data_IF_813652885521
#
_entry.id   IF_813652885521
#
_cell.length_a   1.000
_cell.length_b   1.000
_cell.length_c   1.000
_cell.angle_alpha   90.00
_cell.angle_beta   90.00
_cell.angle_gamma   90.00
#
_symmetry.space_group_name_H-M   'P 1'
#
loop_
_entity.id
_entity.type
_entity.pdbx_description
1 polymer ?
#
# COMPACT_ATOMS: atom_id res chain seq x y z
N UNK A 1 17.39 24.67 -18.90
CA UNK A 1 16.95 25.06 -17.92
C UNK A 1 17.28 23.87 -17.02
N UNK A 2 18.65 23.32 -16.96
CA UNK A 2 18.98 21.98 -15.75
C UNK A 2 17.80 22.20 -14.61
N UNK A 3 16.73 21.49 -14.46
CA UNK A 3 16.08 20.85 -13.31
C UNK A 3 17.07 19.78 -12.52
N UNK A 4 18.49 20.36 -12.28
CA UNK A 4 18.68 19.66 -11.13
C UNK A 4 18.09 18.95 -9.81
N UNK A 5 17.19 17.52 -10.04
CA UNK A 5 16.48 17.27 -8.86
C UNK A 5 17.44 16.32 -7.25
N UNK A 6 16.88 17.29 -6.35
CA UNK A 6 18.55 16.83 -5.44
C UNK A 6 18.37 15.12 -5.37
N UNK A 7 19.81 14.81 -5.88
CA UNK A 7 19.81 13.54 -5.72
C UNK A 7 19.19 12.36 -4.26
N UNK A 8 17.92 11.84 -4.32
CA UNK A 8 17.98 10.77 -3.38
C UNK A 8 18.97 9.84 -3.14
N UNK A 9 19.89 9.96 -1.77
CA UNK A 9 21.00 9.07 -1.91
C UNK A 9 20.24 7.83 -1.76
N UNK A 10 20.41 6.97 -2.94
CA UNK A 10 20.34 5.57 -2.75
C UNK A 10 21.42 5.44 -2.00
N UNK A 11 21.06 5.11 -0.87
CA UNK A 11 21.91 3.56 0.10
C UNK A 11 22.04 2.50 -0.83
N UNK A 12 23.07 2.14 -1.77
CA UNK A 12 22.94 0.83 -2.31
C UNK A 12 23.26 0.00 -1.12
N UNK A 13 22.33 -0.60 -1.11
CA UNK A 13 22.07 -2.08 -0.44
C UNK A 13 23.32 -2.87 0.08
N UNK A 14 24.53 -2.44 0.43
CA UNK A 14 25.88 -3.05 0.48
C UNK A 14 26.06 -3.76 1.66
N UNK A 15 25.81 -5.30 1.16
CA UNK A 15 25.66 -6.38 2.12
C UNK A 15 27.06 -6.57 2.95
N UNK A 16 27.64 -5.62 2.93
CA UNK A 16 29.18 -5.80 4.02
C UNK A 16 28.57 -5.28 5.24
N UNK A 17 28.49 -6.64 6.37
CA UNK A 17 28.72 -6.04 7.95
C UNK A 17 27.29 -5.74 8.56
N UNK A 18 26.42 -6.47 8.48
CA UNK A 18 25.20 -6.41 9.38
C UNK A 18 25.87 -6.66 11.18
N UNK A 19 25.50 -5.68 11.49
CA UNK A 19 26.27 -5.70 12.74
C UNK A 19 25.33 -6.31 13.95
N UNK A 20 25.35 -6.44 14.95
CA UNK A 20 24.22 -7.49 15.95
C UNK A 20 23.25 -6.01 16.09
N UNK A 21 23.58 -4.52 16.10
CA UNK A 21 22.41 -3.88 16.16
C UNK A 21 21.32 -3.66 15.59
N UNK A 22 21.78 -3.79 13.98
CA UNK A 22 20.83 -3.82 13.00
C UNK A 22 20.16 -4.87 12.87
N UNK A 23 20.43 -6.01 13.48
CA UNK A 23 19.39 -7.36 13.60
C UNK A 23 18.34 -7.13 14.56
N UNK A 24 18.73 -6.29 15.95
CA UNK A 24 17.48 -6.23 16.55
C UNK A 24 16.88 -4.88 16.59
N UNK A 25 17.21 -4.31 15.48
CA UNK A 25 16.06 -2.79 14.97
C UNK A 25 15.25 -3.29 14.31
N UNK A 26 15.74 -4.45 13.19
CA UNK A 26 14.79 -5.02 12.29
C UNK A 26 13.71 -6.08 13.09
N UNK A 27 13.84 -6.68 13.97
CA UNK A 27 13.42 -7.38 14.85
C UNK A 27 11.92 -6.38 15.93
N UNK A 28 12.76 -5.37 16.28
CA UNK A 28 11.40 -4.50 16.79
C UNK A 28 10.88 -3.59 15.57
N UNK A 29 11.42 -3.39 14.40
CA UNK A 29 10.49 -2.23 13.56
C UNK A 29 9.53 -3.81 12.55
N UNK A 30 9.47 -5.23 12.75
CA UNK A 30 8.76 -6.21 12.42
C UNK A 30 7.42 -6.04 13.85
N UNK A 31 7.98 -6.16 14.83
CA UNK A 31 6.92 -6.31 16.06
C UNK A 31 6.00 -5.03 16.20
N UNK A 32 6.77 -3.71 15.35
CA UNK A 32 5.91 -2.65 15.10
C UNK A 32 5.00 -2.30 14.01
N UNK A 33 5.31 -3.00 13.26
CA UNK A 33 4.57 -3.96 12.00
C UNK A 33 3.73 -4.70 11.60
N UNK A 34 3.78 -5.47 12.72
CA UNK A 34 2.39 -6.31 13.26
C UNK A 34 1.49 -6.08 13.99
N UNK A 35 1.97 -4.69 14.98
CA UNK A 35 1.12 -4.36 15.48
C UNK A 35 0.01 -3.27 14.93
N UNK A 36 1.34 -3.05 13.87
CA UNK A 36 0.38 -1.96 12.89
C UNK A 36 -0.48 -2.84 11.43
N UNK A 37 -0.14 -3.60 11.64
CA UNK A 37 -1.07 -4.45 10.03
C UNK A 37 -2.38 -5.05 11.02
N UNK A 38 -2.22 -5.39 12.77
CA UNK A 38 -3.23 -5.53 13.20
C UNK A 38 -4.56 -4.47 13.65
N UNK A 39 -4.08 -3.04 13.51
CA UNK A 39 -4.54 -1.98 13.65
C UNK A 39 -5.26 -1.48 12.33
N UNK A 40 -4.37 -1.90 10.85
CA UNK A 40 -5.07 -2.07 9.46
C UNK A 40 -6.21 -3.07 9.15
N UNK A 41 -5.89 -4.36 9.57
CA UNK A 41 -7.27 -5.03 9.89
C UNK A 41 -8.39 -4.72 10.21
N UNK A 42 -8.27 -3.69 11.38
CA UNK A 42 -9.62 -3.13 11.95
C UNK A 42 -9.90 -2.04 11.31
N UNK A 43 -9.04 -1.18 10.32
CA UNK A 43 -9.81 -0.22 9.25
C UNK A 43 -10.10 -0.90 8.27
N UNK A 44 -9.51 -1.81 8.08
CA UNK A 44 -9.99 -2.88 6.48
C UNK A 44 -11.49 -3.22 6.89
N UNK A 45 -12.14 -3.68 8.00
CA UNK A 45 -12.87 -4.01 8.50
C UNK A 45 -14.08 -3.10 9.15
N UNK A 46 -14.02 -1.98 8.97
CA UNK A 46 -14.62 -0.89 10.04
C UNK A 46 -14.64 -0.38 8.76
N UNK A 47 -13.71 0.44 7.91
CA UNK A 47 -14.57 2.09 7.34
C UNK A 47 -15.35 1.40 5.99
N UNK A 48 -15.65 0.20 5.61
CA UNK A 48 -16.52 -0.14 4.90
C UNK A 48 -17.90 0.04 5.44
N UNK A 49 -17.82 -0.53 6.71
CA UNK A 49 -19.14 -0.44 7.56
C UNK A 49 -19.86 0.76 8.10
N UNK A 50 -19.05 1.91 8.05
CA UNK A 50 -19.26 2.94 8.54
C UNK A 50 -19.16 2.89 9.77
N UNK A 51 -18.09 1.47 10.31
CA UNK A 51 -18.23 2.14 11.78
C UNK A 51 -16.90 2.61 12.80
N UNK A 52 -17.07 3.25 13.92
CA UNK A 52 -16.07 3.43 14.58
C UNK A 52 -14.84 3.11 14.50
N UNK A 53 -13.40 3.26 14.26
CA UNK A 53 -12.28 2.64 14.30
C UNK A 53 -11.56 2.96 15.39
N UNK A 54 -11.96 3.47 16.52
CA UNK A 54 -11.49 3.93 17.70
C UNK A 54 -12.33 2.78 18.92
N UNK A 55 -13.85 2.91 18.22
CA UNK A 55 -14.31 2.25 19.85
C UNK A 55 -15.81 1.72 19.08
N UNK A 56 -16.51 0.40 19.61
CA UNK A 56 -15.76 -0.35 20.45
C UNK A 56 -14.35 -0.98 20.01
N UNK A 57 -13.81 -1.56 21.36
CA UNK A 57 -12.63 -2.93 21.54
C UNK A 57 -13.04 -3.34 20.56
N UNK A 58 -11.69 -3.96 20.10
CA UNK A 58 -12.36 -5.81 18.89
C UNK A 58 -13.03 -6.49 20.12
N UNK A 59 -13.52 -7.04 19.35
CA UNK A 59 -14.74 -8.13 19.25
C UNK A 59 -15.13 -9.55 18.46
N UNK A 60 -15.48 -10.82 18.52
CA UNK A 60 -15.20 -11.49 18.22
C UNK A 60 -17.11 -11.49 17.49
N UNK A 61 -16.93 -11.21 15.91
CA UNK A 61 -17.97 -11.15 15.25
C UNK A 61 -19.40 -12.21 15.30
N UNK A 62 -18.63 -13.34 15.70
CA UNK A 62 -19.18 -14.73 15.77
C UNK A 62 -20.47 -14.91 17.45
N UNK A 63 -19.67 -14.26 18.27
CA UNK A 63 -20.17 -14.17 19.61
C UNK A 63 -20.63 -13.22 20.84
N UNK A 64 -19.77 -11.87 19.87
CA UNK A 64 -19.80 -10.82 20.47
C UNK A 64 -19.25 -10.36 21.52
N UNK A 65 -18.09 -11.57 22.01
CA UNK A 65 -17.48 -10.96 23.53
C UNK A 65 -16.49 -10.35 22.87
N UNK A 66 -16.29 -9.39 23.69
CA UNK A 66 -14.88 -8.45 23.61
C UNK A 66 -13.29 -9.70 23.64
N UNK A 67 -12.25 -9.38 22.86
CA UNK A 67 -11.34 -10.17 22.34
C UNK A 67 -10.28 -10.04 23.96
N UNK A 68 -10.07 -11.03 24.20
CA UNK A 68 -8.79 -10.87 25.96
C UNK A 68 -7.58 -9.68 25.00
N UNK A 69 -6.92 -8.89 25.72
CA UNK A 69 -5.38 -8.49 25.27
C UNK A 69 -4.64 -9.35 24.67
N UNK A 70 -4.23 -10.69 25.63
CA UNK A 70 -3.73 -11.91 25.18
C UNK A 70 -3.64 -12.16 23.82
N UNK A 71 -5.25 -12.53 23.26
CA UNK A 71 -5.34 -12.57 22.03
C UNK A 71 -5.50 -12.25 21.00
N UNK A 72 -4.80 -10.04 21.20
CA UNK A 72 -4.50 -9.54 20.38
C UNK A 72 -3.08 -9.39 19.66
N UNK A 73 -2.12 -10.39 20.66
CA UNK A 73 -0.42 -10.17 19.72
C UNK A 73 -0.43 -10.70 18.69
N UNK A 74 -0.51 -9.77 17.79
CA UNK A 74 -0.81 -10.09 16.49
C UNK A 74 0.02 -11.17 15.92
N UNK A 75 -0.23 -11.89 14.80
CA UNK A 75 0.14 -13.20 14.12
C UNK A 75 0.37 -14.04 15.20
N UNK A 76 1.05 -14.56 16.21
CA UNK A 76 1.24 -15.05 17.64
C UNK A 76 -0.25 -15.66 17.89
N UNK A 77 -1.24 -14.72 18.34
CA UNK A 77 -2.15 -15.33 18.88
C UNK A 77 -3.13 -16.28 18.05
N UNK A 78 -3.17 -15.96 16.53
CA UNK A 78 -3.87 -16.76 15.89
C UNK A 78 -3.49 -17.60 15.05
N UNK A 79 -2.11 -18.28 15.76
CA UNK A 79 -1.46 -19.56 15.54
C UNK A 79 -1.52 -20.14 16.97
N UNK A 80 -1.33 -19.58 17.79
CA UNK A 80 -1.59 -20.32 19.24
C UNK A 80 -3.31 -20.92 19.79
N UNK A 81 -4.10 -19.89 19.09
CA UNK A 81 -5.43 -20.20 18.66
C UNK A 81 -6.06 -21.47 17.71
N UNK A 82 -5.10 -21.70 16.82
CA UNK A 82 -4.99 -22.04 15.53
C UNK A 82 -6.30 -21.72 14.65
N UNK A 83 -6.13 -20.18 14.66
CA UNK A 83 -7.21 -19.81 13.98
C UNK A 83 -8.58 -19.40 14.39
N UNK A 84 -8.75 -19.67 15.64
CA UNK A 84 -10.44 -19.98 16.02
C UNK A 84 -10.23 -18.50 17.58
N UNK A 85 -11.54 -18.52 17.58
CA UNK A 85 -12.22 -17.75 18.74
C UNK A 85 -11.95 -18.43 20.04
N UNK A 86 -10.69 -17.95 20.63
CA UNK A 86 -10.70 -18.40 22.24
C UNK A 86 -12.53 -18.99 22.87
N UNK A 87 -13.14 -18.14 23.07
CA UNK A 87 -14.53 -18.39 23.35
C UNK A 87 -15.19 -19.50 23.02
N UNK A 88 -16.35 -18.86 21.31
CA UNK A 88 -16.80 -19.57 20.85
C UNK A 88 -16.00 -20.81 19.85
N UNK A 89 -15.06 -20.88 19.53
CA UNK A 89 -14.39 -21.47 18.49
C UNK A 89 -14.60 -21.13 17.24
N UNK A 90 -15.41 -20.31 16.83
CA UNK A 90 -15.62 -20.08 15.54
C UNK A 90 -14.17 -19.65 14.89
N UNK A 91 -13.94 -20.21 13.38
CA UNK A 91 -12.82 -19.32 12.79
C UNK A 91 -12.62 -18.34 12.29
N UNK A 92 -11.39 -17.78 12.05
CA UNK A 92 -10.72 -16.58 12.37
C UNK A 92 -10.20 -16.72 11.14
N UNK A 93 -10.46 -15.47 9.68
CA UNK A 93 -10.12 -16.07 8.71
C UNK A 93 -8.29 -15.48 8.84
N UNK A 94 -7.66 -16.52 7.99
CA UNK A 94 -6.04 -16.14 7.51
C UNK A 94 -5.65 -15.07 7.29
N UNK A 95 -6.89 -14.47 6.39
CA UNK A 95 -6.18 -13.39 6.11
C UNK A 95 -5.54 -11.65 7.22
N UNK A 96 -6.30 -11.83 8.39
CA UNK A 96 -5.75 -11.30 9.01
C UNK A 96 -4.09 -11.43 9.80
N UNK A 97 -4.00 -12.74 9.60
CA UNK A 97 -2.26 -13.27 9.92
C UNK A 97 -1.70 -12.44 8.71
N UNK A 98 -1.92 -12.51 7.87
CA UNK A 98 -1.69 -12.11 6.14
C UNK A 98 -1.16 -10.46 6.29
N UNK A 99 -1.83 -9.77 6.78
CA UNK A 99 -2.20 -8.32 6.96
C UNK A 99 -1.42 -8.33 7.89
N UNK A 100 -1.01 -8.55 8.90
CA UNK A 100 -0.37 -8.18 10.05
C UNK A 100 1.37 -8.72 9.29
N UNK A 101 1.27 -9.83 8.85
CA UNK A 101 2.73 -10.18 8.51
C UNK A 101 3.19 -9.19 7.53
N UNK A 102 2.48 -9.49 6.41
CA UNK A 102 2.77 -8.11 5.11
C UNK A 102 3.22 -7.24 5.43
N UNK A 103 2.52 -6.60 6.29
CA UNK A 103 2.50 -5.06 7.30
C UNK A 103 4.56 -5.26 7.53
N UNK A 104 4.46 -6.28 8.17
CA UNK A 104 5.68 -6.10 9.39
C UNK A 104 6.81 -6.35 8.19
N UNK A 105 6.67 -7.10 7.23
CA UNK A 105 7.75 -7.53 6.08
C UNK A 105 7.94 -6.01 5.31
N UNK A 106 6.96 -4.96 5.13
CA UNK A 106 7.04 -3.92 4.40
C UNK A 106 7.73 -3.32 5.09
N UNK A 107 7.07 -2.89 6.36
CA UNK A 107 7.97 -1.81 7.31
C UNK A 107 9.18 -2.36 7.38
N UNK A 108 9.98 -3.58 7.88
CA UNK A 108 11.44 -3.80 7.70
C UNK A 108 12.48 -3.74 6.58
N UNK A 109 11.62 -3.73 5.66
CA UNK A 109 11.66 -3.23 4.31
C UNK A 109 11.94 -1.67 4.03
N UNK A 110 11.00 -1.05 4.12
CA UNK A 110 11.28 -0.08 4.07
C UNK A 110 12.19 0.74 5.23
N UNK A 111 12.39 -0.01 6.64
CA UNK A 111 13.43 0.61 7.49
C UNK A 111 14.73 0.58 6.32
N UNK A 112 14.82 -0.39 6.08
CA UNK A 112 16.46 -1.49 5.42
C UNK A 112 16.71 0.10 4.05
N UNK A 113 15.50 0.52 3.39
CA UNK A 113 15.70 1.64 2.17
C UNK A 113 15.59 3.01 2.48
N UNK A 114 15.47 3.62 3.72
CA UNK A 114 15.16 4.84 4.26
C UNK A 114 16.24 5.16 5.07
N UNK A 115 17.27 6.19 4.73
CA UNK A 115 18.48 6.87 5.55
C UNK A 115 17.90 7.70 6.49
N UNK A 116 16.37 8.23 7.18
CA UNK A 116 16.49 8.93 7.86
C UNK A 116 15.00 8.43 8.68
N UNK A 117 15.15 8.95 10.03
CA UNK A 117 13.62 8.85 10.80
C UNK A 117 12.23 9.27 9.98
N UNK A 118 12.61 10.49 9.60
CA UNK A 118 10.86 11.45 8.86
C UNK A 118 11.04 10.37 7.61
N UNK A 119 11.73 10.06 6.48
CA UNK A 119 11.40 9.81 5.88
C UNK A 119 10.90 7.80 6.06
N UNK A 120 11.63 7.57 6.65
CA UNK A 120 10.91 6.15 7.71
C UNK A 120 9.38 6.08 8.01
N UNK A 121 8.76 7.30 8.42
CA UNK A 121 8.05 7.50 9.31
C UNK A 121 6.98 7.39 7.56
N UNK A 122 7.09 8.46 6.88
CA UNK A 122 6.44 8.87 5.34
C UNK A 122 5.99 7.48 4.88
N UNK A 123 7.37 6.43 4.83
CA UNK A 123 7.32 5.04 4.37
C UNK A 123 5.71 4.41 4.78
N UNK A 124 5.97 4.46 6.51
CA UNK A 124 4.89 3.86 7.31
C UNK A 124 3.90 3.99 6.64
N UNK A 125 3.62 5.42 6.62
CA UNK A 125 2.70 6.01 6.58
C UNK A 125 2.06 5.07 4.89
N UNK A 126 2.35 5.44 4.01
CA UNK A 126 2.30 5.27 2.89
C UNK A 126 1.90 3.67 2.52
N UNK A 127 2.84 2.88 3.07
CA UNK A 127 2.18 1.59 3.67
C UNK A 127 0.95 1.06 4.06
N UNK A 128 0.56 1.86 5.41
CA UNK A 128 -0.52 1.87 5.62
C UNK A 128 -1.89 2.10 4.70
N UNK A 129 -1.61 3.34 4.18
CA UNK A 129 -2.30 3.30 3.12
C UNK A 129 -2.68 2.22 2.65
N UNK A 130 -1.63 1.98 1.41
CA UNK A 130 -1.94 1.12 0.63
C UNK A 130 -2.17 -0.07 0.59
N UNK A 131 -1.83 -0.53 1.90
CA UNK A 131 -2.56 -1.87 2.20
C UNK A 131 -3.66 -1.95 2.69
N UNK A 132 -4.26 -0.55 3.15
CA UNK A 132 -5.66 -0.40 3.49
C UNK A 132 -6.81 -0.30 2.13
N UNK A 133 -5.93 0.47 1.12
CA UNK A 133 -6.81 0.23 -0.05
C UNK A 133 -7.08 -0.85 -0.52
N UNK A 134 -5.97 -1.59 -1.04
CA UNK A 134 -6.12 -2.59 -1.19
C UNK A 134 -6.63 -3.57 -1.23
N UNK A 135 -6.42 -3.57 0.28
CA UNK A 135 -7.88 -4.94 0.83
C UNK A 135 -8.96 -4.16 0.45
N UNK A 136 -9.17 -3.28 0.92
CA UNK A 136 -10.28 -2.65 0.79
C UNK A 136 -11.20 -3.39 -0.56
N UNK A 137 -10.24 -2.63 -1.60
CA UNK A 137 -10.78 -2.84 -3.07
C UNK A 137 -11.32 -4.19 -3.57
N UNK A 138 -9.90 -5.46 -2.67
CA UNK A 138 -10.47 -6.57 -3.09
C UNK A 138 -11.54 -7.62 -1.98
N UNK A 139 -12.06 -6.67 -0.99
CA UNK A 139 -13.04 -7.02 -0.73
C UNK A 139 -14.30 -6.72 -0.92
N UNK A 140 -14.65 -5.23 -1.40
CA UNK A 140 -15.58 -4.99 -1.51
C UNK A 140 -15.82 -3.70 -3.06
N UNK A 141 -14.91 -3.90 -3.70
CA UNK A 141 -14.31 -3.49 -5.31
C UNK A 141 -15.09 -2.03 -4.86
N UNK A 142 -14.48 -1.13 -4.05
CA UNK A 142 -14.60 0.12 -3.55
C UNK A 142 -13.66 1.26 -2.98
N UNK A 143 -13.20 2.27 -3.73
CA UNK A 143 -12.17 2.62 -2.73
C UNK A 143 -12.95 3.85 -2.44
N UNK A 144 -12.90 3.65 -0.92
CA UNK A 144 -13.95 5.06 -0.58
C UNK A 144 -12.90 6.63 -0.01
N UNK A 145 -13.94 7.50 -0.94
CA UNK A 145 -13.30 8.93 -0.51
C UNK A 145 -12.30 9.60 0.34
N UNK A 146 -13.16 9.15 2.04
CA UNK A 146 -12.98 9.68 3.33
C UNK A 146 -11.31 8.75 3.20
N UNK A 147 -10.43 7.45 2.59
CA UNK A 147 -9.52 7.47 2.80
C UNK A 147 -9.00 7.75 1.84
N UNK A 148 -9.11 8.27 0.59
CA UNK A 148 -8.45 8.92 -0.46
C UNK A 148 -8.11 10.33 0.01
N UNK A 149 -9.28 11.41 0.83
CA UNK A 149 -8.67 12.42 0.88
C UNK A 149 -7.69 12.30 2.27
N UNK A 150 -7.67 11.21 2.78
CA UNK A 150 -7.06 11.35 4.30
C UNK A 150 -5.22 11.06 3.59
N UNK A 151 -5.37 10.34 2.97
CA UNK A 151 -4.06 9.74 2.02
C UNK A 151 -3.61 10.75 1.10
N UNK A 152 -4.25 11.73 0.17
CA UNK A 152 -3.81 13.26 -0.34
C UNK A 152 -3.09 13.70 0.96
N UNK A 153 -4.31 14.43 1.90
CA UNK A 153 -3.69 15.32 2.65
C UNK A 153 -2.60 15.23 3.44
N UNK A 154 -2.29 13.52 3.99
CA UNK A 154 -1.22 13.12 4.28
C UNK A 154 0.15 13.21 3.50
N UNK A 155 0.01 12.88 2.11
CA UNK A 155 0.81 13.07 0.87
C UNK A 155 0.92 14.81 0.92
N UNK A 156 0.56 15.23 0.86
CA UNK A 156 0.96 16.91 0.87
C UNK A 156 2.00 17.23 2.11
N UNK A 157 1.29 16.97 3.36
CA UNK A 157 2.31 16.96 4.44
C UNK A 157 3.59 16.44 4.67
N UNK A 158 3.75 15.46 3.92
CA UNK A 158 4.53 14.82 4.04
C UNK A 158 5.94 15.14 2.68
N UNK A 159 5.35 15.40 1.47
CA UNK A 159 6.15 16.45 0.81
C UNK A 159 6.39 17.99 0.94
N UNK A 160 5.70 18.49 1.75
CA UNK A 160 5.89 19.91 2.33
C UNK A 160 7.33 19.67 3.37
N UNK A 161 7.31 18.51 4.45
CA UNK A 161 8.29 18.99 5.06
C UNK A 161 9.69 17.94 4.49
N UNK A 162 9.30 16.95 3.77
CA UNK A 162 10.97 16.32 2.99
C UNK A 162 10.99 17.06 1.97
N UNK A 163 10.10 17.61 0.87
CA UNK A 163 10.45 18.64 -0.13
C UNK A 163 11.11 17.66 -1.38
N UNK A 164 10.97 16.46 -0.94
CA UNK A 164 11.37 15.54 -2.46
C UNK A 164 10.44 15.68 -3.85
N UNK A 165 9.62 16.75 -3.95
CA UNK A 165 8.66 16.90 -5.03
C UNK A 165 8.38 18.07 -5.08
N UNK A 166 8.51 18.86 -6.15
CA UNK A 166 8.20 20.47 -6.06
C UNK A 166 6.43 20.22 -6.25
N UNK A 167 5.86 21.44 -5.53
CA UNK A 167 4.34 21.48 -5.87
C UNK A 167 3.93 21.35 -7.25
N UNK A 168 4.87 22.38 -8.08
CA UNK A 168 4.26 21.67 -9.47
C UNK A 168 4.43 20.18 -9.91
N UNK A 169 5.04 19.62 -9.40
CA UNK A 169 5.39 18.32 -9.72
C UNK A 169 4.40 17.25 -8.92
N UNK A 170 3.65 17.43 -7.81
CA UNK A 170 2.90 16.73 -7.22
C UNK A 170 1.21 17.09 -8.05
N UNK A 171 1.11 18.40 -8.23
CA UNK A 171 -0.05 18.76 -9.17
C UNK A 171 0.11 18.34 -10.53
N UNK A 172 0.68 18.18 -11.50
CA UNK A 172 1.22 17.50 -12.80
C UNK A 172 1.28 16.07 -12.33
N UNK A 173 1.39 15.71 -11.32
CA UNK A 173 1.13 13.93 -10.61
C UNK A 173 -0.04 13.49 -10.40
N UNK A 174 -0.96 14.77 -10.12
CA UNK A 174 -2.42 14.50 -9.81
C UNK A 174 -3.41 14.32 -11.04
N UNK A 175 -2.44 15.56 -11.92
CA UNK A 175 -3.25 15.82 -13.23
C UNK A 175 -3.13 14.33 -14.03
N UNK A 176 -1.83 13.84 -14.21
CA UNK A 176 -1.21 12.75 -15.45
C UNK A 176 -1.75 11.24 -14.72
N UNK A 177 -2.10 11.26 -13.46
CA UNK A 177 -2.73 10.13 -12.39
C UNK A 177 -4.04 9.65 -12.93
N UNK A 178 -4.44 10.61 -12.68
CA UNK A 178 -6.10 10.45 -12.83
C UNK A 178 -6.81 10.71 -14.17
N UNK A 179 -5.72 11.91 -14.81
CA UNK A 179 -5.99 12.05 -16.54
C UNK A 179 -5.87 10.92 -17.13
N UNK A 180 -4.62 10.09 -16.70
CA UNK A 180 -4.84 8.84 -17.35
C UNK A 180 -5.58 8.02 -17.59
N UNK A 181 -5.98 7.35 -16.78
CA UNK A 181 -6.99 6.68 -16.06
C UNK A 181 -8.50 6.80 -16.33
N UNK A 182 -9.03 8.37 -15.85
CA UNK A 182 -10.05 8.96 -16.36
C UNK A 182 -10.47 8.64 -18.11
N UNK A 183 -9.22 8.96 -18.93
CA UNK A 183 -9.80 8.70 -20.23
C UNK A 183 -9.53 7.24 -20.68
N UNK A 184 -8.37 6.41 -19.82
CA UNK A 184 -9.02 4.78 -19.81
C UNK A 184 -10.50 4.39 -19.20
N UNK A 185 -10.70 5.12 -18.55
CA UNK A 185 -11.82 4.65 -18.19
C UNK A 185 -13.46 5.18 -19.48
N UNK A 186 -13.22 6.38 -20.02
CA UNK A 186 -14.02 6.95 -20.89
C UNK A 186 -14.07 6.12 -22.01
N UNK A 187 -12.60 5.71 -22.35
CA UNK A 187 -12.51 4.69 -24.03
C UNK A 187 -12.80 3.56 -23.88
N UNK A 188 -12.83 2.94 -22.18
CA UNK A 188 -13.30 1.78 -22.35
C UNK A 188 -14.81 1.23 -21.80
N UNK A 189 -15.40 2.66 -22.06
CA UNK A 189 -16.79 3.03 -21.62
C UNK A 189 -17.40 2.14 -20.58
N UNK A 190 -16.83 2.86 -19.30
CA UNK A 190 -17.00 2.55 -17.97
C UNK A 190 -16.31 1.03 -17.01
N UNK A 191 -15.46 0.69 -17.75
CA UNK A 191 -14.42 -0.91 -17.81
C UNK A 191 -13.81 -0.78 -16.50
N UNK A 192 -13.90 0.49 -16.41
CA UNK A 192 -12.55 1.02 -14.75
C UNK A 192 -13.76 1.65 -13.45
N UNK A 193 -13.15 1.40 -12.61
CA UNK A 193 -13.78 2.01 -11.32
C UNK A 193 -13.50 3.51 -11.28
N UNK A 194 -14.75 4.59 -11.07
CA UNK A 194 -13.86 5.86 -10.80
C UNK A 194 -13.43 6.19 -9.35
N UNK A 195 -13.52 4.75 -8.54
CA UNK A 195 -12.72 5.04 -7.39
C UNK A 195 -10.43 4.89 -7.45
N UNK A 196 -10.25 3.86 -8.64
CA UNK A 196 -9.61 3.74 -9.30
C UNK A 196 -8.56 5.13 -10.02
N UNK A 197 -9.87 5.97 -10.64
CA UNK A 197 -8.83 7.13 -11.19
C UNK A 197 -8.76 8.34 -10.05
N UNK A 198 -9.37 7.95 -8.93
CA UNK A 198 -9.08 9.00 -8.01
C UNK A 198 -7.88 8.27 -7.06
N UNK A 199 -8.12 7.46 -6.89
CA UNK A 199 -6.81 6.78 -6.34
C UNK A 199 -5.58 6.85 -6.87
N UNK A 200 -5.10 6.75 -8.43
CA UNK A 200 -4.16 7.05 -9.15
C UNK A 200 -3.91 8.79 -9.45
N UNK A 201 -5.06 9.96 -9.50
CA UNK A 201 -4.41 10.90 -8.92
C UNK A 201 -3.55 11.52 -7.77
N UNK A 202 -4.25 10.64 -6.40
CA UNK A 202 -3.85 11.09 -5.54
C UNK A 202 -2.49 10.24 -5.22
N UNK A 203 -2.11 9.43 -5.66
CA UNK A 203 -0.86 8.60 -5.96
C UNK A 203 -0.17 9.57 -6.46
N UNK A 204 -0.22 10.05 -7.59
CA UNK A 204 0.37 11.41 -8.46
C UNK A 204 1.08 12.63 -7.26
N UNK A 205 -0.12 12.46 -6.63
CA UNK A 205 0.20 13.47 -5.71
C UNK A 205 1.99 13.34 -4.55
N UNK A 206 1.47 12.14 -4.24
CA UNK A 206 2.58 11.41 -2.98
C UNK A 206 4.06 11.02 -4.25
N UNK A 207 3.96 10.75 -5.83
CA UNK A 207 5.07 10.42 -6.60
C UNK A 207 5.54 11.60 -7.56
N UNK A 208 4.82 12.34 -7.95
CA UNK A 208 4.89 13.22 -8.89
C UNK A 208 4.94 12.63 -10.24
N UNK A 209 4.85 13.50 -11.58
CA UNK A 209 3.85 12.87 -12.95
C UNK A 209 4.37 11.81 -13.52
N UNK A 210 6.22 11.82 -12.88
CA UNK A 210 7.16 10.93 -14.02
C UNK A 210 6.93 9.34 -13.22
N UNK A 211 6.63 9.39 -12.12
CA UNK A 211 6.36 8.22 -10.92
C UNK A 211 5.45 7.29 -11.57
N UNK A 212 4.77 8.22 -11.34
CA UNK A 212 2.83 7.83 -11.38
C UNK A 212 2.57 6.97 -12.80
N UNK A 213 3.49 7.61 -13.95
CA UNK A 213 2.98 7.09 -15.33
C UNK A 213 3.78 5.40 -15.24
N UNK A 214 5.14 5.76 -14.75
CA UNK A 214 5.10 4.42 -14.48
C UNK A 214 4.46 3.50 -13.43
N UNK A 215 4.30 4.13 -12.76
CA UNK A 215 3.05 3.38 -11.92
C UNK A 215 1.73 2.49 -11.86
N UNK A 216 1.03 3.32 -13.39
CA UNK A 216 -0.04 2.96 -13.92
C UNK A 216 0.69 2.12 -14.93
N UNK A 217 1.93 1.89 -15.82
CA UNK A 217 2.47 1.38 -16.72
C UNK A 217 2.55 -0.79 -15.58
N UNK A 218 3.37 -0.23 -14.59
CA UNK A 218 3.18 -1.61 -13.87
C UNK A 218 1.90 -2.50 -13.32
N UNK A 219 0.84 -1.01 -12.96
CA UNK A 219 -0.30 -1.88 -12.79
C UNK A 219 -1.15 -2.67 -13.91
N UNK A 220 -1.16 -1.37 -14.99
CA UNK A 220 -1.23 -2.22 -16.14
C UNK A 220 -1.43 -3.73 -16.55
N UNK A 221 0.62 -3.97 -16.80
CA UNK A 221 1.05 -5.05 -17.19
C UNK A 221 0.66 -6.11 -16.09
N UNK A 222 0.93 -5.57 -15.09
CA UNK A 222 0.41 -7.07 -13.46
C UNK A 222 -1.24 -7.61 -13.42
N UNK A 223 -1.81 -6.19 -13.74
CA UNK A 223 -3.39 -6.21 -13.91
C UNK A 223 -3.70 -7.27 -15.18
N UNK A 224 -3.03 -6.55 -16.60
CA UNK A 224 -3.48 -7.75 -17.89
C UNK A 224 -3.45 -9.03 -17.41
N UNK A 225 -1.73 -9.61 -17.11
CA UNK A 225 -1.25 -10.67 -17.07
C UNK A 225 -1.98 -11.87 -15.94
N UNK A 226 -2.68 -11.27 -14.40
CA UNK A 226 -3.67 -11.87 -14.14
C UNK A 226 -4.65 -12.02 -14.57
N UNK A 227 -4.86 -10.74 -14.79
CA UNK A 227 -6.81 -11.11 -16.22
C UNK A 227 -6.93 -11.89 -16.90
N UNK A 228 -5.65 -12.28 -17.87
CA UNK A 228 -5.33 -13.12 -18.87
C UNK A 228 -5.16 -14.74 -17.90
N UNK A 229 -4.60 -15.01 -17.17
CA UNK A 229 -4.32 -16.32 -16.54
C UNK A 229 -5.82 -16.77 -15.56
N UNK A 230 -6.55 -15.82 -15.07
CA UNK A 230 -8.04 -15.90 -14.57
C UNK A 230 -8.65 -16.33 -15.24
N UNK A 231 -8.26 -15.68 -16.68
CA UNK A 231 -9.50 -16.15 -17.71
C UNK A 231 -8.90 -17.87 -18.20
N UNK A 232 -7.89 -17.45 -18.84
CA UNK A 232 -6.87 -19.09 -19.57
C UNK A 232 -7.36 -20.43 -18.10
N UNK A 233 -7.72 -20.10 -16.72
CA UNK A 233 -8.11 -21.08 -16.43
C UNK A 233 -9.00 -21.14 -15.73
N UNK A 234 -9.75 -20.75 -16.55
CA UNK A 234 -12.07 -20.56 -16.23
C UNK A 234 -12.28 -20.43 -14.89
N UNK A 235 -11.11 -19.71 -14.13
CA UNK A 235 -11.35 -19.06 -12.81
C UNK A 235 -12.69 -17.81 -12.76
N UNK A 236 -12.62 -16.97 -14.03
CA UNK A 236 -13.26 -15.99 -14.42
C UNK A 236 -13.48 -15.90 -15.50
N UNK A 237 -14.66 -14.86 -15.71
CA UNK A 237 -15.11 -14.77 -16.99
C UNK A 237 -14.70 -13.14 -17.46
N UNK A 238 -15.16 -12.94 -18.78
CA UNK A 238 -14.96 -11.43 -19.28
C UNK A 238 -15.85 -10.43 -19.14
N UNK A 239 -16.78 -11.18 -18.38
CA UNK A 239 -18.06 -10.04 -17.38
C UNK A 239 -17.32 -10.09 -15.80
N UNK A 240 -16.22 -10.64 -15.17
CA UNK A 240 -16.09 -11.01 -14.02
C UNK A 240 -15.35 -9.47 -14.12
N UNK A 241 -15.94 -9.00 -12.57
CA UNK A 241 -14.86 -7.26 -12.08
C UNK A 241 -13.58 -8.25 -10.89
N UNK A 242 -12.31 -7.49 -11.81
CA UNK A 242 -11.15 -7.96 -11.19
C UNK A 242 -10.72 -6.10 -10.53
N UNK A 243 -10.61 -6.27 -9.27
CA UNK A 243 -10.33 -5.00 -8.44
C UNK A 243 -8.99 -4.93 -8.78
N UNK A 244 -8.86 -3.34 -9.59
CA UNK A 244 -7.34 -2.66 -9.86
C UNK A 244 -6.36 -2.01 -8.81
N UNK A 245 -7.00 -1.56 -8.07
CA UNK A 245 -6.88 -1.22 -6.71
C UNK A 245 -5.27 -1.86 -6.23
N UNK A 246 -5.53 -2.97 -5.99
CA UNK A 246 -4.37 -3.77 -5.30
C UNK A 246 -3.00 -3.68 -6.74
N UNK A 247 -3.16 -3.81 -7.54
CA UNK A 247 -2.48 -3.84 -8.45
C UNK A 247 -1.59 -1.92 -8.68
N UNK A 248 -2.30 -1.33 -8.49
CA UNK A 248 -1.73 0.25 -7.83
C UNK A 248 -1.21 0.02 -7.10
N UNK A 249 -1.40 0.00 -5.90
CA UNK A 249 -0.75 -0.19 -4.93
C UNK A 249 0.49 -0.69 -4.79
N UNK A 250 0.58 -2.04 -5.10
CA UNK A 250 2.12 -2.61 -5.52
C UNK A 250 2.77 -2.14 -5.93
N UNK A 251 2.12 -1.43 -7.29
CA UNK A 251 2.99 -0.64 -8.53
C UNK A 251 3.53 0.25 -7.36
N UNK A 252 2.64 1.15 -6.51
CA UNK A 252 2.98 2.32 -5.90
C UNK A 252 4.49 1.75 -5.02
N UNK A 253 4.20 0.63 -3.88
CA UNK A 253 5.16 -0.13 -3.43
C UNK A 253 6.38 -0.30 -4.05
N UNK A 254 6.76 -0.50 -5.04
CA UNK A 254 7.86 -1.25 -5.65
C UNK A 254 8.43 0.03 -6.58
N UNK A 255 7.51 1.02 -7.24
CA UNK A 255 8.21 2.37 -7.42
C UNK A 255 9.14 3.14 -6.63
N UNK A 256 8.17 3.51 -4.97
CA UNK A 256 8.47 3.51 -4.17
C UNK A 256 10.13 3.32 -3.62
N UNK A 257 10.26 1.97 -4.04
CA UNK A 257 11.67 1.16 -3.60
C UNK A 257 12.81 1.53 -4.72
N UNK A 258 12.11 0.99 -6.36
CA UNK A 258 13.21 1.16 -6.68
C UNK A 258 13.01 2.30 -8.45
N UNK A 259 12.01 2.74 -7.83
CA UNK A 259 11.84 4.41 -8.62
C UNK A 259 13.36 4.87 -8.92
N UNK A 260 13.67 5.61 -8.47
CA UNK A 260 15.04 6.29 -8.58
C UNK A 260 15.87 5.40 -9.49
N UNK A 261 16.64 3.72 -9.33
CA UNK A 261 17.24 2.79 -10.13
C UNK A 261 16.41 2.92 -11.39
N UNK A 262 15.06 2.88 -11.72
CA UNK A 262 14.63 2.37 -12.88
C UNK A 262 14.96 3.86 -13.61
N UNK A 263 14.37 5.32 -13.04
CA UNK A 263 14.81 6.27 -13.80
C UNK A 263 16.30 6.15 -14.18
N UNK A 264 17.42 6.28 -13.22
CA UNK A 264 18.64 6.37 -13.71
C UNK A 264 18.87 5.51 -14.85
N UNK A 265 18.46 4.05 -14.82
CA UNK A 265 18.88 3.45 -16.18
C UNK A 265 18.40 3.99 -17.47
N UNK A 266 17.07 4.26 -17.06
CA UNK A 266 16.36 4.49 -18.42
C UNK A 266 17.10 5.69 -18.51
N UNK A 267 18.20 6.89 -17.80
CA UNK A 267 18.11 7.75 -18.07
C UNK A 267 19.80 7.93 -18.79
N UNK A 268 20.02 6.72 -18.46
CA UNK A 268 21.81 6.04 -18.67
C UNK A 268 21.60 5.44 -20.43
N UNK A 269 20.58 4.83 -20.74
CA UNK A 269 20.22 4.01 -22.05
C UNK A 269 19.57 5.63 -22.67
N UNK A 270 19.17 6.24 -22.39
CA UNK A 270 18.36 7.59 -23.26
C UNK A 270 19.30 8.30 -23.46
N UNK A 271 20.68 8.45 -22.61
CA UNK A 271 21.59 9.83 -23.09
C UNK A 271 22.74 9.26 -23.31
N UNK A 272 23.12 8.18 -23.08
CA UNK A 272 24.59 7.27 -22.61
C UNK A 272 24.87 6.90 -24.09
#
# INVERSE_FOLDING_TARGET
MNLVLPKKQTGVWNGSNKTMGDSFMDIWIGIIGLSLGSFLNTCIYRIPRHQSIIWPRSYCTSCGRQIRSIDLVPFFSWIFLHGHCYYCRAPISCRYAVIEVLTSLTSVIVYKNENGSAAFFAGILLIGFLISIAFIDYDWHLIFDKVLLSFAFCGGIVQMFLGQTSYLNMFLGFLTGGGCLLLFMILSHGGMGGGDVKFAAVLGIWFGWQDILLILWIAFVLGGLVGILLLATGKKTRKDFVPFGPFLAFAAFFIYLYGNIILSVYQAIAYG
#
